data_IF_064305980848
#
_entry.id   IF_064305980848
#
_cell.length_a   1.000
_cell.length_b   1.000
_cell.length_c   1.000
_cell.angle_alpha   90.00
_cell.angle_beta   90.00
_cell.angle_gamma   90.00
#
_symmetry.space_group_name_H-M   'P 1'
#
loop_
_entity.id
_entity.type
_entity.pdbx_description
1 polymer ?
#
# COMPACT_ATOMS: atom_id res chain seq x y z
N UNK A 1 3.92 -14.22 1.47
CA UNK A 1 3.23 -13.70 3.01
C UNK A 1 3.35 -12.48 2.53
N UNK A 2 2.34 -11.87 2.86
CA UNK A 2 2.21 -9.98 2.19
C UNK A 2 2.84 -8.91 3.71
N UNK A 3 4.08 -8.24 3.47
CA UNK A 3 4.34 -7.26 4.24
C UNK A 3 3.95 -5.81 3.90
N UNK A 4 3.79 -4.92 4.43
CA UNK A 4 3.95 -3.43 4.53
C UNK A 4 4.66 -2.86 4.10
N UNK A 5 4.84 -1.71 3.37
CA UNK A 5 6.26 -1.06 3.42
C UNK A 5 5.88 0.20 3.31
N UNK A 6 6.16 1.26 3.87
CA UNK A 6 6.49 2.39 4.17
C UNK A 6 7.18 2.82 3.18
N UNK A 7 6.73 3.55 2.52
CA UNK A 7 7.83 4.50 1.01
C UNK A 7 7.59 6.50 1.05
N UNK A 8 6.84 6.69 2.50
CA UNK A 8 7.17 8.11 2.99
C UNK A 8 8.72 8.59 2.65
N UNK A 9 8.59 9.66 1.93
CA UNK A 9 10.13 10.43 2.11
C UNK A 9 11.19 9.41 0.85
N UNK A 10 10.92 8.69 0.56
CA UNK A 10 11.29 7.41 -0.41
C UNK A 10 11.33 7.82 -1.99
N UNK A 11 9.87 7.94 -2.45
CA UNK A 11 9.32 8.40 -3.13
C UNK A 11 9.60 10.26 -3.76
N UNK A 12 9.45 11.02 -3.04
CA UNK A 12 9.13 12.10 -2.45
C UNK A 12 10.26 12.50 -1.99
N UNK A 13 11.03 13.68 -1.69
CA UNK A 13 11.91 14.34 -1.09
C UNK A 13 10.74 15.24 0.34
N UNK A 14 9.65 15.24 -0.39
CA UNK A 14 8.49 15.49 0.72
C UNK A 14 8.12 14.75 1.43
N UNK A 15 8.80 14.71 2.73
CA UNK A 15 8.21 13.54 3.76
C UNK A 15 6.82 14.13 4.33
N UNK A 16 5.92 15.13 3.73
CA UNK A 16 4.86 15.09 3.94
C UNK A 16 3.71 14.05 3.29
N UNK A 17 4.43 13.94 1.81
CA UNK A 17 3.41 12.81 1.19
C UNK A 17 3.56 11.54 1.65
N UNK A 18 2.94 11.23 1.74
CA UNK A 18 2.41 9.31 2.61
C UNK A 18 2.75 8.72 1.14
N UNK A 19 3.45 7.70 1.34
CA UNK A 19 3.35 6.81 0.25
C UNK A 19 3.87 5.22 0.56
N UNK A 20 2.91 4.19 0.22
CA UNK A 20 2.94 2.99 0.87
C UNK A 20 2.51 1.99 -0.37
N UNK A 21 3.17 0.79 -0.33
CA UNK A 21 3.32 -0.33 -0.98
C UNK A 21 3.02 -1.98 -0.14
N UNK A 22 2.67 -3.41 -1.13
CA UNK A 22 2.75 -4.08 -0.32
C UNK A 22 3.96 -5.26 -1.16
N UNK A 23 4.38 -5.35 -0.38
CA UNK A 23 5.30 -6.44 -0.87
C UNK A 23 4.87 -8.13 -0.36
N UNK A 24 4.92 -9.06 -1.28
CA UNK A 24 4.58 -10.40 -1.40
C UNK A 24 6.37 -11.21 -1.25
N UNK A 25 6.36 -11.96 -0.28
CA UNK A 25 7.31 -12.47 0.20
C UNK A 25 7.50 -13.72 -0.36
N UNK A 26 6.75 -14.41 -0.72
CA UNK A 26 6.73 -15.71 -1.21
C UNK A 26 7.16 -15.53 -3.19
N UNK A 27 6.54 -14.44 -3.68
CA UNK A 27 7.16 -14.30 -5.03
C UNK A 27 7.63 -13.61 -5.42
N UNK A 28 8.12 -12.67 -3.84
CA UNK A 28 9.58 -11.59 -4.38
C UNK A 28 9.42 -10.80 -5.01
N UNK A 29 8.20 -9.44 -5.11
CA UNK A 29 7.71 -9.29 -5.61
C UNK A 29 6.49 -7.91 -5.12
N UNK A 30 6.57 -6.77 -5.62
CA UNK A 30 5.27 -5.85 -5.14
C UNK A 30 4.30 -6.22 -5.55
N UNK A 31 3.25 -6.14 -5.07
CA UNK A 31 1.84 -6.39 -5.41
C UNK A 31 1.83 -5.51 -6.13
N UNK A 32 0.95 -5.45 -7.30
CA UNK A 32 0.57 -4.87 -8.36
C UNK A 32 -1.38 -5.12 -8.77
N UNK A 33 -1.32 -3.64 -8.95
CA UNK A 33 -2.88 -3.03 -9.24
C UNK A 33 -2.99 -2.61 -10.38
N UNK A 34 -4.07 -2.77 -10.92
CA UNK A 34 -4.17 -2.21 -12.40
C UNK A 34 -2.97 -1.27 -13.00
N UNK A 35 -1.54 -1.93 -12.70
CA UNK A 35 -0.21 -1.18 -13.03
C UNK A 35 0.81 -0.43 -12.20
N UNK A 36 0.08 0.19 -11.35
CA UNK A 36 0.28 0.80 -9.69
C UNK A 36 1.00 -0.35 -9.22
N UNK A 37 2.19 0.37 -8.25
CA UNK A 37 2.66 -0.89 -6.89
C UNK A 37 2.73 -0.08 -5.66
N UNK A 38 2.37 1.26 -5.40
CA UNK A 38 2.73 2.26 -4.60
C UNK A 38 0.95 3.19 -4.66
N UNK A 39 1.10 3.95 -3.15
CA UNK A 39 -0.59 4.16 -3.40
C UNK A 39 0.17 5.80 -2.44
N UNK A 40 -0.52 6.62 -2.35
CA UNK A 40 -0.42 7.96 -1.47
C UNK A 40 -1.58 8.23 -0.66
N UNK A 41 -2.62 7.51 -0.60
CA UNK A 41 -3.60 7.36 -0.12
C UNK A 41 -4.50 6.29 -0.01
N UNK A 42 -5.57 6.15 1.18
CA UNK A 42 -6.13 4.87 1.14
C UNK A 42 -7.39 4.46 0.40
N UNK A 43 -7.90 5.84 -0.53
CA UNK A 43 -9.29 5.97 -1.41
C UNK A 43 -8.39 5.71 -2.99
N UNK A 44 -7.37 5.84 -3.26
CA UNK A 44 -6.57 5.19 -4.31
C UNK A 44 -5.91 4.13 -4.45
N UNK A 45 -6.17 3.20 -2.72
CA UNK A 45 -5.61 2.26 -3.40
C UNK A 45 -6.66 1.21 -3.34
N UNK A 46 -7.99 1.50 -2.53
CA UNK A 46 -8.99 0.68 -2.39
C UNK A 46 -9.79 1.16 -4.12
N UNK A 47 -9.82 2.32 -4.30
CA UNK A 47 -10.21 2.74 -6.00
C UNK A 47 -9.63 1.20 -7.13
N UNK A 48 -8.20 1.37 -6.76
CA UNK A 48 -7.04 0.52 -7.67
C UNK A 48 -7.24 -0.80 -7.45
N UNK A 49 -8.04 -1.22 -5.80
CA UNK A 49 -7.95 -2.35 -5.44
C UNK A 49 -8.73 -3.75 -6.64
N UNK A 50 -8.22 -4.72 -6.94
CA UNK A 50 -8.75 -5.70 -7.69
C UNK A 50 -9.51 -7.27 -6.71
N UNK A 51 -10.80 -6.76 -6.09
CA UNK A 51 -11.25 -7.30 -5.21
C UNK A 51 -11.79 -9.39 -6.03
N UNK A 52 -11.28 -9.05 -7.01
CA UNK A 52 -11.31 -10.69 -7.64
C UNK A 52 -9.78 -11.60 -7.36
N UNK A 53 -9.10 -10.78 -7.38
CA UNK A 53 -8.15 -11.67 -6.68
C UNK A 53 -7.63 -11.43 -5.75
N UNK A 54 -7.51 -10.51 -4.28
CA UNK A 54 -7.24 -10.67 -3.22
C UNK A 54 -8.66 -10.01 -2.29
N UNK A 55 -8.32 -10.15 -1.26
CA UNK A 55 -9.14 -9.91 -0.08
C UNK A 55 -8.48 -8.74 0.45
N UNK A 56 -9.45 -7.31 0.16
CA UNK A 56 -8.83 -6.19 0.79
C UNK A 56 -8.75 -6.13 1.97
N UNK A 57 -9.48 -6.22 3.00
CA UNK A 57 -9.72 -6.35 4.42
C UNK A 57 -8.36 -6.60 5.33
N UNK A 58 -7.60 -8.00 3.93
CA UNK A 58 -6.16 -8.27 4.93
C UNK A 58 -5.15 -7.14 4.56
N UNK A 59 -5.33 -6.66 3.16
CA UNK A 59 -4.44 -5.23 3.30
C UNK A 59 -4.55 -4.21 4.34
N UNK A 60 -6.03 -3.37 4.77
CA UNK A 60 -6.26 -2.90 5.06
C UNK A 60 -5.59 -3.08 6.71
N UNK A 61 -5.53 -4.20 6.94
CA UNK A 61 -5.05 -4.97 8.42
C UNK A 61 -3.41 -5.20 8.72
N UNK A 62 -2.98 -5.08 7.37
CA UNK A 62 -0.84 -4.63 7.52
C UNK A 62 -0.75 -3.41 7.31
N UNK A 63 -1.44 -2.02 7.79
CA UNK A 63 -0.97 -1.40 7.11
C UNK A 63 -1.07 -0.44 9.15
N UNK A 64 0.23 -0.43 9.58
CA UNK A 64 -0.16 0.01 10.96
C UNK A 64 -0.82 1.55 11.08
N UNK A 65 -1.60 1.41 12.63
CA UNK A 65 -2.17 2.19 13.15
C UNK A 65 -2.00 3.53 12.96
N UNK A 66 -0.91 3.82 13.20
CA UNK A 66 0.12 4.89 13.48
C UNK A 66 -0.11 5.64 11.75
N UNK A 67 0.17 4.57 10.57
CA UNK A 67 -0.02 5.17 9.42
C UNK A 67 -1.02 5.50 8.96
N UNK A 68 -2.42 4.56 9.29
CA UNK A 68 -3.56 4.61 8.97
C UNK A 68 -4.03 6.03 9.23
N UNK A 69 -3.75 6.47 10.84
CA UNK A 69 -4.25 7.82 11.12
C UNK A 69 -3.59 9.31 10.62
N UNK A 70 -2.77 8.63 9.70
CA UNK A 70 -2.49 9.58 8.49
C UNK A 70 -2.42 9.79 7.16
N UNK A 71 -2.98 8.12 6.48
CA UNK A 71 -3.02 8.31 5.53
C UNK A 71 -4.69 8.69 5.07
N UNK A 72 -5.06 9.56 4.97
CA UNK A 72 -6.43 10.24 4.70
C UNK A 72 -7.38 9.95 3.14
#
# INVERSE_FOLDING_TARGET
MIRFIDLTGQIYLDEEIISFAFFDTVTGKFCEFSGFQNWDNLEEFINDFDDKLRNLERFLNLIPEEIKAKIR
#
